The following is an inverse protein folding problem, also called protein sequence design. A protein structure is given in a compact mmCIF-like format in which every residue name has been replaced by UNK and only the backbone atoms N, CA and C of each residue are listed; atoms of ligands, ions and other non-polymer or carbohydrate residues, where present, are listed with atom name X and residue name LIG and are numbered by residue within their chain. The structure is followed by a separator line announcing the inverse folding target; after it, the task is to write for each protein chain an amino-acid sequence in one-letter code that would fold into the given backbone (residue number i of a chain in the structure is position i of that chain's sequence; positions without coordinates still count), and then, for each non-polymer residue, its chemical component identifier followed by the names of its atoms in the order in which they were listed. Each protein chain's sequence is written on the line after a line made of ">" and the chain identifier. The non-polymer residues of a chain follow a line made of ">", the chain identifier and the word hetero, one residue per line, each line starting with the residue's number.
data_IF_992714341752
#
_entry.id   IF_992714341752
#
_cell.length_a   1.000
_cell.length_b   1.000
_cell.length_c   1.000
_cell.angle_alpha   90.00
_cell.angle_beta   90.00
_cell.angle_gamma   90.00
#
_symmetry.space_group_name_H-M   'P 1'
#
loop_
_entity.id
_entity.type
_entity.pdbx_description
1 polymer ?
#
# COMPACT_ATOMS: atom_id res chain seq x y z
N UNK A 1 -9.91 30.13 46.84
CA UNK A 1 -9.73 31.07 46.43
C UNK A 1 -8.49 30.57 45.19
N UNK A 2 -8.79 30.81 43.80
CA UNK A 2 -8.00 31.27 42.63
C UNK A 2 -6.94 29.82 42.63
N UNK A 3 -6.87 29.00 41.38
CA UNK A 3 -6.51 28.82 40.02
C UNK A 3 -5.21 28.79 39.66
N UNK A 4 -4.91 28.05 39.20
CA UNK A 4 -4.37 27.31 37.83
C UNK A 4 -3.31 28.24 37.08
N UNK A 5 -2.76 27.97 36.27
CA UNK A 5 -2.23 26.64 35.62
C UNK A 5 -1.05 26.80 35.04
N UNK A 6 0.01 25.59 34.15
CA UNK A 6 0.63 25.72 33.32
C UNK A 6 0.65 26.42 32.14
N UNK A 7 1.83 26.56 31.27
CA UNK A 7 2.12 26.30 29.97
C UNK A 7 1.94 27.51 29.14
N UNK A 8 2.57 27.25 28.15
CA UNK A 8 3.04 28.16 26.88
C UNK A 8 4.02 29.17 25.91
N UNK A 9 5.40 29.10 25.93
CA UNK A 9 5.80 29.38 25.10
C UNK A 9 5.42 29.91 23.91
N UNK A 10 5.50 30.63 23.18
CA UNK A 10 4.73 31.35 22.04
C UNK A 10 5.97 32.63 21.11
N UNK A 11 6.23 32.42 19.82
CA UNK A 11 7.31 33.74 19.69
C UNK A 11 6.70 34.75 18.79
N UNK A 12 7.23 35.95 19.05
CA UNK A 12 7.03 37.25 18.93
C UNK A 12 8.51 37.90 17.74
N UNK A 13 8.05 37.25 16.11
CA UNK A 13 8.89 37.97 15.50
C UNK A 13 7.83 38.94 14.38
N UNK A 14 7.96 40.04 15.29
CA UNK A 14 7.38 41.53 14.31
C UNK A 14 8.43 42.32 14.51
N UNK A 15 8.99 43.53 13.53
CA UNK A 15 9.45 44.90 14.17
C UNK A 15 8.97 45.51 12.41
N UNK A 16 8.14 45.99 12.38
CA UNK A 16 7.95 47.38 11.54
C UNK A 16 9.26 47.82 11.02
N UNK A 17 9.47 48.84 10.06
CA UNK A 17 10.35 49.97 9.06
C UNK A 17 10.12 50.63 9.81
N UNK A 18 11.40 51.13 10.48
CA UNK A 18 11.82 52.73 11.37
C UNK A 18 11.93 52.70 12.63
N UNK A 19 13.51 52.27 13.25
CA UNK A 19 13.79 52.58 14.29
C UNK A 19 15.13 52.57 14.47
N UNK A 20 15.72 53.61 14.23
CA UNK A 20 17.34 53.79 14.15
C UNK A 20 18.09 53.21 16.19
N UNK A 21 17.94 52.72 16.51
CA UNK A 21 18.58 52.02 17.68
C UNK A 21 19.16 50.46 17.34
N UNK A 22 20.22 50.46 17.03
CA UNK A 22 21.38 49.03 17.33
C UNK A 22 20.91 48.84 18.16
N UNK A 23 20.24 47.74 18.32
CA UNK A 23 19.61 46.97 19.00
C UNK A 23 20.35 45.80 18.78
N UNK A 24 21.55 45.79 20.11
CA UNK A 24 22.11 44.36 20.50
C UNK A 24 21.95 42.84 20.24
N UNK A 25 22.44 42.50 19.30
CA UNK A 25 22.15 41.19 18.84
C UNK A 25 22.88 40.29 19.39
N UNK A 26 21.27 39.47 19.89
CA UNK A 26 21.84 38.54 20.84
C UNK A 26 21.96 36.80 20.55
N UNK A 27 22.70 36.88 19.61
CA UNK A 27 23.25 35.47 19.16
C UNK A 27 24.04 34.64 20.16
N UNK A 28 23.89 33.74 19.90
CA UNK A 28 24.62 32.31 20.64
C UNK A 28 26.08 32.52 20.50
N UNK A 29 26.98 32.50 21.23
CA UNK A 29 28.24 32.32 21.65
C UNK A 29 28.91 31.10 20.50
N UNK A 30 28.04 30.11 19.45
CA UNK A 30 28.40 29.04 19.34
C UNK A 30 29.27 29.61 17.54
N UNK A 31 30.04 28.79 17.91
CA UNK A 31 30.79 29.21 16.39
C UNK A 31 30.56 28.08 15.35
N UNK A 32 29.50 28.03 14.34
CA UNK A 32 29.06 27.79 12.90
C UNK A 32 28.97 28.25 12.05
N UNK A 33 30.59 28.40 10.93
CA UNK A 33 30.48 29.64 10.37
C UNK A 33 29.61 29.71 9.01
N UNK A 34 29.42 30.78 8.63
CA UNK A 34 28.66 30.59 7.41
C UNK A 34 28.79 31.91 6.22
N UNK A 35 29.30 32.00 4.96
CA UNK A 35 29.99 32.69 3.73
C UNK A 35 28.49 33.47 3.88
N UNK A 36 28.29 34.74 4.07
CA UNK A 36 27.43 35.61 3.45
C UNK A 36 27.89 35.78 2.00
N UNK A 37 26.38 36.70 0.97
CA UNK A 37 27.01 37.56 -0.43
C UNK A 37 27.07 38.29 -0.14
N UNK A 38 27.86 39.09 0.85
CA UNK A 38 28.49 40.02 0.65
C UNK A 38 30.34 39.22 0.54
N UNK A 39 30.53 37.94 0.71
CA UNK A 39 31.59 37.23 0.68
C UNK A 39 32.48 37.74 2.05
N UNK A 40 31.83 37.77 3.48
CA UNK A 40 32.18 37.84 4.98
C UNK A 40 31.74 36.69 5.39
N UNK A 41 32.54 36.02 5.76
CA UNK A 41 32.65 34.76 7.53
C UNK A 41 31.61 35.54 8.25
N UNK A 42 30.66 34.76 8.65
CA UNK A 42 30.75 35.65 10.22
C UNK A 42 30.48 34.04 11.10
N UNK A 43 30.63 34.24 12.46
CA UNK A 43 30.31 33.30 13.09
C UNK A 43 29.16 32.12 13.21
N UNK A 44 28.53 32.36 12.94
CA UNK A 44 26.79 31.83 12.47
C UNK A 44 26.15 32.53 11.88
N UNK A 45 25.27 31.78 11.73
CA UNK A 45 23.82 32.71 10.86
C UNK A 45 23.10 33.18 11.71
N UNK A 46 23.20 33.42 12.83
CA UNK A 46 22.65 34.25 13.75
C UNK A 46 23.30 35.68 13.50
N UNK A 47 24.39 35.96 13.43
CA UNK A 47 25.38 37.00 13.33
C UNK A 47 25.33 37.33 11.69
N UNK A 48 25.10 36.15 10.61
CA UNK A 48 24.86 36.96 9.51
C UNK A 48 23.79 37.96 9.00
N UNK A 49 22.05 36.84 9.65
CA UNK A 49 20.96 37.89 9.64
C UNK A 49 21.29 39.08 10.37
N UNK A 50 21.85 39.38 11.75
CA UNK A 50 22.08 40.29 12.30
C UNK A 50 22.65 41.29 11.94
N UNK A 51 23.48 41.54 10.66
CA UNK A 51 23.79 42.18 9.82
C UNK A 51 23.16 42.53 8.59
N UNK A 52 21.68 41.31 8.46
CA UNK A 52 20.58 41.61 7.50
C UNK A 52 21.19 41.29 6.08
N UNK A 53 22.94 40.12 6.45
CA UNK A 53 23.49 39.44 5.08
C UNK A 53 22.76 38.05 5.13
N UNK A 54 22.52 37.65 3.43
CA UNK A 54 22.19 36.67 2.91
C UNK A 54 22.98 35.80 3.09
N UNK A 55 22.50 34.75 3.57
CA UNK A 55 24.40 32.85 3.71
C UNK A 55 23.75 32.73 1.96
N UNK A 56 24.89 32.75 1.67
CA UNK A 56 25.71 31.97 0.42
C UNK A 56 26.03 30.82 0.54
N UNK A 57 26.94 29.95 1.60
CA UNK A 57 27.19 28.86 1.61
C UNK A 57 27.16 28.89 3.59
N UNK A 58 27.03 27.32 3.79
CA UNK A 58 27.79 27.03 5.68
C UNK A 58 29.40 26.63 5.13
N UNK A 59 30.21 27.16 6.19
CA UNK A 59 31.62 27.40 6.43
C UNK A 59 31.78 28.81 6.09
N UNK A 60 33.23 29.34 5.90
CA UNK A 60 34.00 30.69 5.76
C UNK A 60 34.09 30.77 4.11
N UNK A 61 33.82 32.07 4.07
CA UNK A 61 34.26 32.81 2.96
C UNK A 61 35.75 32.40 2.40
N UNK A 62 36.17 32.32 1.14
CA UNK A 62 35.14 32.50 0.33
C UNK A 62 34.64 30.72 0.33
N UNK A 63 33.29 30.79 -0.74
CA UNK A 63 32.43 29.61 -0.50
C UNK A 63 33.43 28.85 -1.41
N UNK A 64 33.63 27.69 -1.13
CA UNK A 64 34.79 26.42 -1.82
C UNK A 64 34.01 26.40 -2.96
N UNK A 65 34.58 26.76 -4.45
CA UNK A 65 34.43 26.51 -5.65
C UNK A 65 33.82 24.89 -5.79
N UNK A 66 32.91 24.55 -5.28
CA UNK A 66 32.12 23.04 -5.31
C UNK A 66 32.98 22.34 -4.82
N UNK A 67 33.11 22.41 -3.31
CA UNK A 67 33.69 20.93 -3.00
C UNK A 67 32.74 20.26 -3.16
N UNK A 68 32.86 19.33 -4.58
CA UNK A 68 31.80 18.29 -4.76
C UNK A 68 32.03 17.04 -3.65
N UNK A 69 31.01 16.84 -2.42
CA UNK A 69 30.78 15.69 -1.65
C UNK A 69 30.54 14.16 -3.07
N UNK A 70 31.28 14.46 -3.86
CA UNK A 70 31.07 13.04 -4.53
C UNK A 70 31.61 11.91 -3.16
N UNK A 71 31.13 10.57 -3.23
CA UNK A 71 31.51 9.49 -2.42
C UNK A 71 32.53 8.81 -3.79
N UNK A 72 34.09 8.37 -3.05
CA UNK A 72 34.73 7.47 -4.18
C UNK A 72 34.50 6.69 -4.57
N UNK A 73 33.16 6.52 -5.30
CA UNK A 73 32.39 5.25 -5.80
C UNK A 73 33.32 5.42 -7.26
N UNK A 74 34.16 4.29 -7.98
CA UNK A 74 34.27 4.57 -9.14
C UNK A 74 33.47 4.07 -10.02
N UNK A 75 32.64 4.53 -10.73
CA UNK A 75 31.03 4.21 -11.58
C UNK A 75 32.16 5.36 -13.05
N UNK A 76 32.92 5.04 -14.05
CA UNK A 76 33.49 5.91 -14.63
C UNK A 76 32.61 6.23 -15.80
N UNK A 77 32.69 7.26 -16.11
CA UNK A 77 31.68 8.40 -17.43
C UNK A 77 32.05 9.30 -18.32
N UNK A 78 31.51 9.18 -19.51
CA UNK A 78 32.52 10.10 -20.30
C UNK A 78 31.20 11.47 -20.07
N UNK A 79 31.48 12.24 -20.35
CA UNK A 79 30.82 13.46 -20.45
C UNK A 79 30.56 13.94 -21.85
N UNK A 80 29.51 14.90 -22.03
CA UNK A 80 29.46 15.22 -23.57
C UNK A 80 30.49 16.41 -23.72
N UNK A 81 31.25 16.83 -22.60
CA UNK A 81 32.37 17.51 -23.19
C UNK A 81 33.75 16.86 -23.54
N UNK A 82 33.47 15.91 -23.75
CA UNK A 82 34.33 14.40 -23.99
C UNK A 82 35.47 13.81 -23.18
N UNK A 83 35.23 14.40 -21.65
CA UNK A 83 36.25 14.41 -20.84
C UNK A 83 36.10 12.97 -19.54
N UNK A 84 36.91 12.13 -19.07
CA UNK A 84 36.43 11.49 -18.61
C UNK A 84 36.49 11.46 -16.59
N UNK A 85 35.12 11.35 -16.37
CA UNK A 85 34.78 11.46 -15.02
C UNK A 85 34.95 9.80 -14.14
N UNK A 86 35.57 10.49 -12.84
CA UNK A 86 35.30 9.01 -12.07
C UNK A 86 33.90 8.27 -12.05
N UNK A 87 32.96 9.39 -11.42
CA UNK A 87 32.08 9.09 -11.35
C UNK A 87 30.76 10.15 -11.52
N UNK A 88 29.41 9.44 -12.08
CA UNK A 88 28.50 10.81 -12.54
C UNK A 88 27.92 11.70 -11.64
N UNK A 89 28.58 11.51 -10.46
CA UNK A 89 28.85 12.61 -9.48
C UNK A 89 29.43 13.37 -9.62
N UNK A 90 30.81 13.69 -9.79
CA UNK A 90 32.11 14.35 -10.38
C UNK A 90 31.88 14.78 -11.83
N UNK A 91 30.82 14.15 -12.89
CA UNK A 91 30.48 14.96 -13.65
C UNK A 91 29.41 15.90 -13.91
N UNK A 92 28.30 15.78 -13.13
CA UNK A 92 27.29 16.66 -12.72
C UNK A 92 28.07 18.23 -11.93
N UNK A 93 29.22 17.58 -10.73
CA UNK A 93 29.89 18.42 -10.07
C UNK A 93 30.82 19.76 -11.34
N UNK A 94 31.51 19.10 -12.49
CA UNK A 94 31.26 19.96 -13.31
C UNK A 94 30.89 20.51 -14.31
N UNK A 95 29.37 20.29 -14.00
CA UNK A 95 28.04 20.77 -15.36
C UNK A 95 28.42 19.68 -16.22
N UNK A 96 29.40 19.05 -16.56
CA UNK A 96 28.97 17.96 -17.48
C UNK A 96 27.92 17.18 -17.28
N UNK A 97 27.12 16.96 -18.61
CA UNK A 97 25.95 16.18 -18.54
C UNK A 97 26.45 14.97 -18.98
N UNK A 98 26.46 14.03 -18.58
CA UNK A 98 27.05 12.25 -19.20
C UNK A 98 26.42 12.17 -20.35
N UNK A 99 27.54 11.35 -21.58
CA UNK A 99 27.12 11.82 -22.69
C UNK A 99 27.16 9.87 -22.90
N UNK A 100 28.08 9.44 -22.54
CA UNK A 100 27.69 7.74 -22.20
C UNK A 100 28.68 7.11 -20.91
N UNK A 101 28.31 5.88 -20.59
CA UNK A 101 29.09 5.42 -19.52
C UNK A 101 30.17 4.90 -19.81
N UNK A 102 31.12 4.47 -19.15
CA UNK A 102 32.19 3.83 -19.20
C UNK A 102 33.57 5.46 -19.89
N UNK A 103 34.40 4.83 -20.52
CA UNK A 103 35.41 5.46 -20.92
C UNK A 103 35.43 6.55 -21.72
N UNK A 104 35.96 7.69 -21.87
CA UNK A 104 36.10 8.37 -22.98
C UNK A 104 36.72 7.66 -24.18
N UNK A 105 36.71 8.13 -25.41
CA UNK A 105 36.01 8.18 -25.84
C UNK A 105 34.55 7.39 -26.49
N UNK A 106 33.32 7.86 -26.01
CA UNK A 106 32.19 6.91 -26.05
C UNK A 106 32.13 6.23 -27.69
N UNK A 107 32.16 5.25 -27.70
CA UNK A 107 32.17 4.31 -28.23
C UNK A 107 30.70 4.45 -29.20
N UNK A 108 30.85 5.07 -30.66
CA UNK A 108 29.55 5.04 -31.18
C UNK A 108 29.07 3.39 -31.81
N UNK A 109 27.74 3.38 -31.92
CA UNK A 109 27.69 2.27 -32.54
C UNK A 109 27.60 2.20 -34.02
N UNK A 110 28.51 1.17 -34.64
CA UNK A 110 28.53 0.82 -36.24
C UNK A 110 27.59 1.11 -36.94
N UNK A 111 26.84 2.15 -37.47
CA UNK A 111 25.79 2.07 -38.44
C UNK A 111 24.97 2.66 -38.21
N UNK A 112 23.93 3.11 -38.64
CA UNK A 112 22.07 3.79 -38.10
C UNK A 112 21.25 2.17 -38.30
N UNK A 113 20.35 2.27 -37.28
CA UNK A 113 19.62 1.53 -36.83
C UNK A 113 18.40 1.31 -37.57
N UNK A 114 17.92 0.01 -38.29
CA UNK A 114 17.03 -0.54 -39.89
C UNK A 114 15.71 0.63 -39.37
N UNK A 115 15.32 0.83 -38.04
CA UNK A 115 14.12 1.23 -38.07
C UNK A 115 14.38 2.77 -36.83
N UNK A 116 15.56 3.43 -36.75
CA UNK A 116 15.74 4.35 -36.39
C UNK A 116 15.85 4.87 -34.67
N UNK A 117 15.16 3.70 -34.50
CA UNK A 117 14.62 3.22 -32.99
C UNK A 117 16.54 3.17 -32.06
N UNK A 118 17.11 4.15 -31.47
CA UNK A 118 18.39 3.85 -31.03
C UNK A 118 18.03 3.51 -29.48
N UNK A 119 18.41 3.02 -28.46
CA UNK A 119 17.89 2.77 -27.23
C UNK A 119 19.81 3.16 -26.57
N UNK A 120 19.29 4.26 -25.48
CA UNK A 120 20.42 4.59 -24.57
C UNK A 120 20.63 3.32 -23.60
N UNK A 121 21.39 2.26 -23.59
CA UNK A 121 21.32 1.42 -22.16
C UNK A 121 22.15 1.79 -20.76
N UNK A 122 21.82 1.95 -19.68
CA UNK A 122 22.75 2.10 -18.34
C UNK A 122 23.89 1.30 -18.36
N UNK A 123 24.05 0.49 -18.92
CA UNK A 123 25.12 -0.71 -18.77
C UNK A 123 25.41 -1.54 -20.23
N UNK A 124 26.41 -1.78 -20.67
CA UNK A 124 26.47 -2.76 -21.93
C UNK A 124 26.37 -4.13 -21.62
N UNK A 125 25.07 -4.88 -22.68
CA UNK A 125 24.08 -5.68 -22.86
C UNK A 125 25.67 -6.70 -22.47
N UNK A 126 26.60 -6.35 -23.11
CA UNK A 126 27.71 -7.08 -23.07
C UNK A 126 28.84 -7.51 -21.77
N UNK A 127 28.45 -6.94 -20.97
CA UNK A 127 29.03 -6.68 -19.82
C UNK A 127 29.09 -7.84 -18.84
N UNK A 128 28.08 -8.70 -18.99
CA UNK A 128 27.28 -9.50 -17.83
C UNK A 128 26.82 -10.91 -18.57
N UNK A 129 26.64 -10.54 -20.02
CA UNK A 129 25.82 -11.19 -20.72
C UNK A 129 27.12 -12.47 -21.09
N UNK A 130 26.42 -14.05 -20.87
CA UNK A 130 27.12 -15.12 -21.46
C UNK A 130 26.33 -16.01 -22.45
N UNK A 131 27.30 -16.89 -23.25
CA UNK A 131 26.62 -17.89 -23.87
C UNK A 131 26.91 -18.85 -23.21
N UNK A 132 25.77 -19.86 -22.28
CA UNK A 132 26.62 -21.39 -21.81
C UNK A 132 26.51 -21.91 -23.19
N UNK A 133 25.78 -22.51 -23.84
CA UNK A 133 25.51 -23.17 -24.88
C UNK A 133 27.39 -22.81 -25.79
N UNK A 134 27.70 -22.20 -25.66
CA UNK A 134 28.82 -21.37 -26.54
C UNK A 134 29.90 -20.59 -25.51
N UNK A 135 31.11 -20.91 -25.06
CA UNK A 135 32.02 -20.34 -24.01
C UNK A 135 32.39 -19.98 -24.64
N UNK A 136 32.86 -19.78 -26.23
CA UNK A 136 33.98 -19.14 -26.74
C UNK A 136 33.29 -18.26 -27.76
N UNK A 137 32.17 -18.15 -27.76
CA UNK A 137 31.49 -16.96 -28.59
C UNK A 137 31.38 -15.48 -28.18
N UNK A 138 31.52 -14.79 -28.95
CA UNK A 138 32.29 -12.87 -29.01
C UNK A 138 30.65 -12.15 -29.19
N UNK A 139 30.44 -11.84 -27.90
CA UNK A 139 29.42 -10.94 -27.63
C UNK A 139 29.35 -9.52 -28.50
N UNK A 140 28.34 -9.32 -28.66
CA UNK A 140 28.14 -7.77 -29.44
C UNK A 140 26.69 -7.06 -29.18
N UNK A 141 27.25 -5.82 -28.39
CA UNK A 141 25.83 -5.09 -27.98
C UNK A 141 24.94 -5.04 -29.49
N UNK A 142 23.72 -4.71 -29.02
CA UNK A 142 22.75 -4.36 -29.93
C UNK A 142 21.93 -2.99 -29.20
N UNK A 143 21.67 -1.98 -29.99
CA UNK A 143 21.06 -0.70 -29.31
C UNK A 143 19.82 -0.14 -29.86
N UNK A 144 19.45 -1.19 -30.83
CA UNK A 144 18.56 -0.84 -31.82
C UNK A 144 17.29 -1.72 -31.61
N UNK A 145 16.08 -0.85 -30.96
CA UNK A 145 15.06 -1.44 -30.53
C UNK A 145 15.26 -1.45 -29.05
N UNK A 146 16.14 -1.51 -28.62
CA UNK A 146 16.33 -2.25 -27.07
C UNK A 146 17.93 -2.32 -26.61
N UNK A 147 18.33 -2.96 -25.21
CA UNK A 147 19.80 -3.02 -24.85
C UNK A 147 19.40 -5.07 -24.85
N UNK A 148 20.46 -4.99 -26.20
CA UNK A 148 20.39 -6.47 -26.32
C UNK A 148 22.00 -7.45 -26.48
N UNK A 149 22.38 -8.18 -26.03
CA UNK A 149 23.37 -8.78 -26.26
C UNK A 149 23.08 -9.76 -27.28
N UNK A 150 24.15 -10.02 -28.31
CA UNK A 150 24.25 -10.86 -29.24
C UNK A 150 25.53 -11.69 -29.61
N UNK A 151 25.10 -12.69 -29.88
CA UNK A 151 26.02 -13.79 -29.60
C UNK A 151 27.12 -14.21 -30.90
N UNK A 152 28.19 -14.44 -30.92
CA UNK A 152 28.49 -14.85 -32.37
C UNK A 152 29.61 -15.72 -32.22
N UNK A 153 29.45 -17.14 -32.88
CA UNK A 153 30.39 -18.30 -32.91
C UNK A 153 31.43 -18.65 -34.32
N UNK A 154 32.44 -18.13 -34.29
CA UNK A 154 32.75 -18.00 -35.51
C UNK A 154 32.47 -17.13 -37.03
N UNK A 155 31.74 -16.50 -36.07
CA UNK A 155 31.16 -14.88 -37.26
C UNK A 155 29.44 -15.71 -37.65
N UNK A 156 28.93 -16.79 -37.28
CA UNK A 156 27.33 -16.92 -37.11
C UNK A 156 26.66 -16.23 -35.95
N UNK A 157 25.98 -15.77 -36.25
CA UNK A 157 24.68 -15.29 -34.81
C UNK A 157 24.36 -16.66 -34.08
N UNK A 158 24.19 -16.86 -32.97
CA UNK A 158 24.07 -17.78 -31.89
C UNK A 158 23.43 -17.12 -30.77
N UNK A 159 22.61 -15.80 -30.73
CA UNK A 159 21.82 -15.55 -29.96
C UNK A 159 20.62 -16.90 -29.28
N UNK A 160 19.85 -16.80 -30.54
CA UNK A 160 18.50 -17.77 -29.82
C UNK A 160 18.95 -18.96 -29.09
N UNK A 161 20.23 -19.23 -29.31
CA UNK A 161 20.78 -20.46 -28.39
C UNK A 161 21.25 -20.35 -27.12
N UNK A 162 21.62 -19.46 -27.02
CA UNK A 162 21.94 -18.96 -25.81
C UNK A 162 20.56 -18.79 -24.36
N UNK A 163 19.21 -18.56 -24.90
CA UNK A 163 17.85 -18.69 -23.91
C UNK A 163 17.83 -20.39 -23.32
N UNK A 164 18.62 -20.78 -23.60
CA UNK A 164 18.29 -22.03 -22.98
C UNK A 164 19.26 -21.88 -21.49
N UNK A 165 18.36 -21.92 -20.50
CA UNK A 165 19.00 -22.06 -19.22
C UNK A 165 19.49 -22.76 -18.63
N UNK A 166 20.54 -22.60 -18.27
CA UNK A 166 21.81 -23.15 -17.81
C UNK A 166 21.65 -22.53 -16.20
N UNK A 167 20.38 -23.40 -16.05
CA UNK A 167 20.46 -22.97 -14.63
C UNK A 167 21.66 -23.08 -12.92
N UNK A 168 22.22 -22.40 -12.61
CA UNK A 168 22.48 -22.48 -11.50
C UNK A 168 22.37 -22.84 -9.99
N UNK A 169 21.64 -23.66 -10.12
CA UNK A 169 21.25 -24.69 -8.84
C UNK A 169 22.22 -24.46 -7.17
N UNK A 170 21.58 -24.18 -6.30
CA UNK A 170 22.72 -24.86 -5.12
C UNK A 170 23.15 -26.15 -4.74
N UNK A 171 24.17 -26.75 -4.68
CA UNK A 171 24.16 -28.53 -4.93
C UNK A 171 24.12 -28.28 -3.15
N UNK A 172 22.52 -28.89 -2.85
CA UNK A 172 21.94 -28.79 -1.60
C UNK A 172 20.80 -29.60 -2.03
N UNK A 173 20.83 -30.79 -1.40
CA UNK A 173 19.61 -31.61 -1.59
C UNK A 173 18.70 -31.35 -0.12
N UNK A 174 17.33 -31.62 -1.25
CA UNK A 174 16.21 -30.85 -0.17
C UNK A 174 15.13 -31.49 -1.33
N UNK A 175 14.68 -32.61 -1.72
CA UNK A 175 14.13 -32.96 -2.67
C UNK A 175 12.61 -32.66 -2.87
N UNK A 176 12.31 -32.01 -3.90
CA UNK A 176 10.90 -31.83 -4.28
C UNK A 176 10.42 -32.80 -5.71
N UNK A 177 9.00 -33.12 -5.64
CA UNK A 177 8.26 -34.28 -6.64
C UNK A 177 7.95 -33.15 -7.55
N UNK A 178 7.91 -33.44 -8.91
CA UNK A 178 7.59 -32.30 -9.77
C UNK A 178 6.27 -32.64 -10.52
N UNK A 179 5.33 -32.19 -10.95
CA UNK A 179 3.99 -32.67 -11.82
C UNK A 179 4.16 -33.91 -13.05
N UNK A 180 5.42 -33.89 -13.38
CA UNK A 180 5.96 -34.96 -14.16
C UNK A 180 6.48 -35.81 -13.70
N UNK A 181 5.85 -35.86 -12.33
CA UNK A 181 6.20 -37.33 -11.59
C UNK A 181 7.97 -37.58 -11.49
N UNK A 182 9.10 -36.54 -11.69
CA UNK A 182 10.24 -36.76 -11.69
C UNK A 182 10.42 -35.97 -10.34
N UNK A 183 11.75 -37.03 -9.36
CA UNK A 183 12.14 -36.20 -8.18
C UNK A 183 13.36 -35.17 -8.47
N UNK A 184 13.29 -33.55 -8.25
CA UNK A 184 14.13 -32.95 -8.38
C UNK A 184 15.35 -32.79 -7.25
N UNK A 185 16.44 -32.65 -6.98
CA UNK A 185 17.54 -32.20 -5.96
C UNK A 185 17.37 -31.14 -4.83
N UNK A 186 16.78 -30.09 -5.77
CA UNK A 186 15.98 -29.11 -5.11
C UNK A 186 15.04 -28.80 -5.70
N UNK A 187 13.90 -27.44 -5.15
CA UNK A 187 13.21 -26.43 -5.73
C UNK A 187 13.56 -25.67 -6.70
N UNK A 188 14.89 -25.00 -6.92
CA UNK A 188 15.64 -24.37 -7.63
C UNK A 188 16.06 -25.56 -9.17
N UNK A 189 16.18 -26.72 -9.08
CA UNK A 189 15.89 -27.50 -9.89
C UNK A 189 15.05 -28.04 -10.55
N UNK A 190 13.50 -27.37 -10.01
CA UNK A 190 12.07 -28.25 -10.72
C UNK A 190 11.89 -26.78 -11.08
N UNK A 191 11.99 -25.77 -10.70
CA UNK A 191 11.73 -24.54 -11.43
C UNK A 191 12.66 -24.08 -12.45
N UNK A 192 13.84 -24.64 -12.11
CA UNK A 192 14.84 -24.63 -13.55
C UNK A 192 14.18 -25.64 -14.76
N UNK A 193 13.91 -27.15 -14.33
CA UNK A 193 13.24 -27.57 -15.19
C UNK A 193 11.62 -27.03 -15.51
N UNK A 194 11.05 -25.73 -15.78
CA UNK A 194 10.13 -25.61 -15.72
C UNK A 194 8.92 -26.68 -15.31
N UNK A 195 9.01 -27.15 -13.81
CA UNK A 195 8.25 -28.09 -13.54
C UNK A 195 7.50 -27.47 -12.41
N UNK A 196 6.21 -27.24 -12.06
CA UNK A 196 5.54 -27.33 -10.71
C UNK A 196 5.66 -27.98 -10.05
N UNK A 197 5.88 -27.83 -8.63
CA UNK A 197 6.21 -28.97 -7.60
C UNK A 197 4.70 -29.12 -7.32
N UNK A 198 4.76 -30.46 -6.93
CA UNK A 198 3.80 -31.16 -6.69
C UNK A 198 3.74 -32.02 -5.35
N UNK A 199 4.94 -31.70 -4.45
CA UNK A 199 4.87 -32.28 -3.33
C UNK A 199 6.87 -31.90 -3.00
N UNK A 200 6.81 -31.46 -1.76
CA UNK A 200 7.92 -31.59 -0.91
C UNK A 200 8.61 -33.00 -0.88
N UNK A 201 10.08 -33.94 -1.08
CA UNK A 201 10.61 -35.10 -0.58
C UNK A 201 10.48 -35.48 -2.87
N UNK A 202 10.91 -36.99 -2.63
CA UNK A 202 11.42 -37.47 -3.58
C UNK A 202 10.11 -37.62 -4.47
N UNK A 203 9.83 -38.05 -5.48
CA UNK A 203 8.73 -39.22 -5.81
C UNK A 203 8.99 -40.70 -5.88
N UNK A 204 7.49 -41.44 -6.10
CA UNK A 204 6.01 -40.27 -5.80
C UNK A 204 5.71 -39.87 -4.93
N UNK A 205 5.15 -38.83 -4.74
CA UNK A 205 4.69 -37.99 -4.03
C UNK A 205 3.69 -39.27 -3.24
N UNK A 206 4.66 -39.42 -1.77
CA UNK A 206 3.92 -39.19 -0.46
C UNK A 206 2.71 -38.67 -0.35
N UNK A 207 1.63 -39.94 -0.28
CA UNK A 207 0.10 -39.61 0.08
C UNK A 207 0.61 -38.95 1.67
N UNK A 208 -0.01 -37.65 1.24
CA UNK A 208 0.14 -36.95 2.72
C UNK A 208 -0.92 -38.08 3.87
N UNK A 209 0.36 -38.58 4.66
CA UNK A 209 -0.30 -39.58 5.54
C UNK A 209 -1.51 -38.73 6.27
N UNK A 210 -1.16 -37.34 6.90
CA UNK A 210 -2.51 -36.72 7.48
C UNK A 210 -3.64 -36.23 6.20
N UNK A 211 -3.73 -36.82 5.07
CA UNK A 211 -4.82 -36.75 4.03
C UNK A 211 -5.59 -37.36 4.42
N UNK A 212 -6.84 -36.51 4.42
CA UNK A 212 -8.73 -36.64 4.52
C UNK A 212 -8.26 -37.35 6.74
N UNK A 213 -7.63 -36.49 7.22
CA UNK A 213 -7.76 -36.83 8.47
C UNK A 213 -8.42 -35.65 9.75
N UNK A 214 -9.05 -36.09 9.83
CA UNK A 214 -9.79 -35.17 11.12
C UNK A 214 -9.04 -34.92 12.36
N UNK A 215 -7.97 -35.74 12.65
CA UNK A 215 -7.26 -35.41 13.45
C UNK A 215 -5.60 -36.27 13.37
N UNK A 216 -4.73 -35.27 12.93
CA UNK A 216 -2.85 -35.96 12.54
C UNK A 216 -1.97 -35.76 13.58
N UNK A 217 -1.35 -36.82 13.81
CA UNK A 217 -0.36 -36.51 15.03
C UNK A 217 1.46 -36.55 14.51
N UNK A 218 2.34 -36.05 14.34
CA UNK A 218 3.56 -36.50 14.81
C UNK A 218 3.76 -37.35 15.99
N UNK A 219 4.48 -39.22 15.65
CA UNK A 219 4.80 -39.70 16.93
C UNK A 219 5.82 -40.06 16.20
N UNK A 220 6.68 -39.83 17.59
CA UNK A 220 8.40 -40.54 17.61
C UNK A 220 8.41 -41.35 17.53
N UNK A 221 8.98 -42.54 16.77
CA UNK A 221 9.29 -43.95 16.89
C UNK A 221 10.79 -44.26 17.02
N UNK A 222 11.60 -44.75 17.60
CA UNK A 222 12.81 -44.86 17.45
C UNK A 222 13.45 -45.17 16.77
N UNK A 223 12.65 -45.74 15.44
CA UNK A 223 13.52 -45.71 13.90
C UNK A 223 13.38 -44.50 12.83
N UNK A 224 12.31 -44.17 13.33
CA UNK A 224 12.14 -42.36 12.83
C UNK A 224 11.44 -41.53 13.53
N UNK A 225 12.23 -40.58 14.03
CA UNK A 225 11.33 -38.99 14.23
C UNK A 225 10.57 -38.29 13.39
N UNK A 226 9.37 -38.35 14.03
CA UNK A 226 8.57 -36.98 13.07
C UNK A 226 7.72 -37.83 12.14
N UNK A 227 7.22 -39.19 12.21
CA UNK A 227 6.62 -39.37 11.26
C UNK A 227 5.27 -38.78 11.93
N UNK A 228 3.95 -38.72 10.81
CA UNK A 228 2.87 -37.63 10.81
C UNK A 228 2.33 -39.67 10.56
N UNK A 229 1.34 -39.69 11.34
CA UNK A 229 0.03 -40.69 11.17
C UNK A 229 -1.48 -40.04 11.50
N UNK A 230 -2.57 -40.63 11.32
CA UNK A 230 -3.84 -40.03 11.34
C UNK A 230 -4.07 -40.77 12.73
N UNK A 231 -4.90 -40.16 13.65
CA UNK A 231 -6.02 -40.74 14.56
C UNK A 231 -6.74 -40.87 14.62
N UNK A 232 -7.41 -39.68 13.29
CA UNK A 232 -8.72 -39.85 12.96
C UNK A 232 -8.86 -39.59 11.33
N UNK A 233 -10.28 -40.23 10.98
CA UNK A 233 -10.45 -39.86 9.61
C UNK A 233 -11.39 -38.78 9.19
N UNK A 234 -11.30 -38.16 8.49
CA UNK A 234 -12.52 -37.62 7.84
C UNK A 234 -13.83 -38.43 7.73
N UNK A 235 -15.45 -37.91 7.68
CA UNK A 235 -16.09 -38.77 7.40
C UNK A 235 -16.32 -39.72 5.63
N UNK A 236 -16.14 -40.94 5.86
CA UNK A 236 -16.26 -41.49 4.70
C UNK A 236 -14.48 -42.53 4.58
N UNK A 237 -14.18 -41.84 5.26
CA UNK A 237 -12.28 -43.01 5.13
C UNK A 237 -12.40 -44.01 5.92
N UNK A 238 -11.68 -44.74 5.97
CA UNK A 238 -11.02 -45.58 6.84
C UNK A 238 -9.81 -45.92 7.24
N UNK A 239 -9.01 -45.70 8.48
CA UNK A 239 -8.14 -45.86 9.28
C UNK A 239 -7.18 -46.86 8.58
N UNK A 240 -6.10 -46.99 7.97
CA UNK A 240 -5.39 -48.07 8.14
C UNK A 240 -4.50 -48.69 8.89
N UNK A 241 -4.09 -49.81 9.21
CA UNK A 241 -2.95 -50.45 10.21
C UNK A 241 -1.43 -49.48 10.04
N UNK A 242 -1.23 -49.10 8.99
CA UNK A 242 0.07 -48.15 9.08
C UNK A 242 -0.19 -46.64 9.69
N UNK A 243 -1.19 -46.15 9.47
CA UNK A 243 -2.17 -44.88 10.36
C UNK A 243 -2.26 -44.24 9.27
N UNK A 244 -2.70 -44.38 7.81
CA UNK A 244 -3.33 -43.38 7.41
C UNK A 244 -4.56 -43.36 7.06
N UNK A 245 -5.17 -42.21 6.80
CA UNK A 245 -7.11 -42.87 6.01
C UNK A 245 -6.96 -42.40 4.45
N UNK A 246 -7.50 -43.84 4.11
CA UNK A 246 -7.59 -44.36 2.78
C UNK A 246 -8.90 -45.21 2.77
N UNK A 247 -9.25 -45.57 1.04
CA UNK A 247 -10.38 -45.91 1.08
C UNK A 247 -11.91 -45.37 1.48
N UNK A 248 -12.96 -45.21 0.27
CA UNK A 248 -14.09 -44.72 0.92
C UNK A 248 -15.39 -45.44 1.39
N UNK A 249 -15.68 -45.24 2.25
CA UNK A 249 -17.11 -46.06 2.60
C UNK A 249 -17.86 -45.30 3.21
N UNK A 250 -19.21 -44.95 2.02
CA UNK A 250 -20.04 -43.73 2.35
C UNK A 250 -21.51 -44.33 2.93
N UNK A 251 -21.89 -43.61 3.84
CA UNK A 251 -23.31 -44.18 3.82
C UNK A 251 -23.91 -44.04 2.20
N UNK A 252 -25.07 -44.71 2.27
CA UNK A 252 -26.31 -44.88 1.01
C UNK A 252 -27.19 -44.15 1.24
N UNK A 253 -27.41 -43.15 2.20
CA UNK A 253 -27.95 -42.09 2.20
C UNK A 253 -28.05 -41.13 1.29
N UNK A 254 -29.47 -40.52 0.34
CA UNK A 254 -29.55 -39.88 -0.37
C UNK A 254 -29.77 -38.41 -0.04
N UNK A 255 -28.73 -37.97 -0.15
CA UNK A 255 -28.71 -36.31 0.27
C UNK A 255 -27.85 -35.56 -0.62
N UNK A 256 -28.11 -34.95 -2.15
CA UNK A 256 -27.54 -34.81 -2.91
C UNK A 256 -26.95 -33.60 -2.92
N UNK A 257 -25.47 -33.22 -2.96
CA UNK A 257 -24.73 -32.43 -3.37
C UNK A 257 -24.47 -31.65 -4.70
N UNK A 258 -24.49 -30.85 -5.50
CA UNK A 258 -23.38 -30.31 -6.33
C UNK A 258 -22.07 -29.92 -6.19
N UNK A 259 -21.44 -30.73 -6.62
CA UNK A 259 -19.72 -29.95 -6.77
C UNK A 259 -19.47 -28.80 -7.21
N UNK A 260 -18.50 -28.27 -6.94
CA UNK A 260 -17.54 -27.75 -7.77
C UNK A 260 -17.25 -27.65 -9.03
N UNK A 261 -16.77 -29.01 -9.70
CA UNK A 261 -16.90 -29.90 -10.97
C UNK A 261 -18.31 -29.88 -11.41
N UNK A 262 -18.84 -29.48 -10.92
CA UNK A 262 -20.69 -29.69 -11.79
C UNK A 262 -21.60 -30.72 -11.73
N UNK A 263 -20.69 -31.62 -10.79
CA UNK A 263 -21.26 -33.27 -10.87
C UNK A 263 -22.20 -33.43 -9.64
N UNK A 264 -23.32 -34.10 -9.71
CA UNK A 264 -24.21 -34.75 -8.45
C UNK A 264 -23.41 -35.49 -8.11
N UNK A 265 -23.23 -35.21 -6.34
CA UNK A 265 -22.75 -36.81 -5.66
C UNK A 265 -23.79 -37.46 -4.27
N UNK A 266 -23.89 -38.54 -4.38
CA UNK A 266 -25.52 -38.86 -3.87
C UNK A 266 -25.27 -38.27 -2.70
N UNK A 267 -24.40 -38.02 -2.05
CA UNK A 267 -24.20 -36.98 -0.37
C UNK A 267 -22.76 -36.40 -0.41
N UNK A 268 -22.58 -35.39 0.77
CA UNK A 268 -21.45 -34.80 0.94
C UNK A 268 -20.43 -35.64 1.30
N UNK A 269 -20.33 -37.43 1.80
CA UNK A 269 -19.11 -38.50 2.24
C UNK A 269 -18.99 -37.98 0.45
N UNK A 270 -19.80 -38.67 -0.10
CA UNK A 270 -19.14 -39.17 -1.97
C UNK A 270 -18.42 -37.66 -2.55
N UNK A 271 -19.24 -36.42 -2.12
CA UNK A 271 -18.38 -35.74 -2.84
C UNK A 271 -16.85 -35.54 -1.81
N UNK A 272 -16.74 -35.68 -0.85
CA UNK A 272 -15.37 -35.85 -0.09
C UNK A 272 -14.42 -36.66 -0.56
N UNK A 273 -14.92 -37.74 -0.83
CA UNK A 273 -14.60 -38.92 -1.60
C UNK A 273 -13.65 -38.66 -3.04
N UNK A 274 -15.07 -37.67 -3.48
CA UNK A 274 -14.24 -37.72 -4.79
C UNK A 274 -12.98 -36.49 -4.85
N UNK A 275 -12.56 -35.91 -3.65
CA UNK A 275 -12.60 -34.43 -3.04
C UNK A 275 -12.57 -33.35 -4.43
N UNK A 276 -14.06 -33.37 -3.79
CA UNK A 276 -15.03 -32.33 -4.78
C UNK A 276 -15.56 -31.63 -3.70
N UNK A 277 -15.20 -30.22 -3.06
CA UNK A 277 -16.37 -29.48 -2.19
C UNK A 277 -17.81 -29.41 -3.16
N UNK A 278 -18.25 -29.49 -1.89
CA UNK A 278 -20.14 -29.21 -2.41
C UNK A 278 -20.31 -27.85 -2.54
N UNK A 279 -20.62 -27.05 -3.85
CA UNK A 279 -21.21 -25.83 -4.29
C UNK A 279 -22.13 -25.35 -4.22
N UNK A 280 -23.09 -26.40 -3.72
CA UNK A 280 -25.09 -26.02 -3.35
C UNK A 280 -25.33 -27.26 -3.13
N UNK A 281 -26.50 -27.50 -2.06
CA UNK A 281 -27.50 -28.58 -1.48
C UNK A 281 -28.10 -28.55 -2.63
N UNK A 282 -28.38 -29.93 -3.00
CA UNK A 282 -29.30 -30.30 -4.17
C UNK A 282 -28.14 -30.80 -5.16
N UNK A 283 -29.21 -31.01 -6.15
CA UNK A 283 -27.87 -31.49 -7.84
C UNK A 283 -28.13 -30.80 -8.25
N UNK A 284 -26.71 -31.17 -9.30
CA UNK A 284 -26.83 -30.03 -10.32
C UNK A 284 -27.64 -30.12 -11.43
N UNK A 285 -27.63 -28.81 -12.29
CA UNK A 285 -27.13 -27.62 -12.57
C UNK A 285 -27.23 -26.47 -10.40
N UNK A 286 -26.77 -25.97 -9.97
CA UNK A 286 -26.99 -25.29 -9.13
C UNK A 286 -27.82 -24.29 -8.89
N UNK A 287 -29.58 -24.25 -9.02
CA UNK A 287 -30.00 -23.32 -8.79
C UNK A 287 -29.69 -22.22 -8.20
N UNK A 288 -29.89 -20.74 -9.31
CA UNK A 288 -29.92 -19.40 -8.88
C UNK A 288 -30.29 -19.18 -7.21
N UNK A 289 -29.49 -19.00 -6.49
CA UNK A 289 -29.88 -18.26 -5.19
C UNK A 289 -31.12 -17.29 -5.37
N UNK A 290 -32.34 -17.88 -4.91
CA UNK A 290 -33.25 -17.16 -5.09
C UNK A 290 -33.36 -16.16 -4.05
N UNK A 291 -32.86 -14.58 -4.75
CA UNK A 291 -32.91 -13.51 -3.64
C UNK A 291 -34.06 -12.81 -3.24
N UNK A 292 -33.99 -13.86 -1.85
CA UNK A 292 -35.48 -13.01 -0.72
C UNK A 292 -34.80 -11.93 -0.20
N UNK A 293 -35.54 -10.55 -0.99
CA UNK A 293 -34.88 -9.21 -0.49
C UNK A 293 -36.30 -8.54 -0.28
N UNK A 294 -36.45 -7.71 0.52
CA UNK A 294 -37.13 -6.65 0.68
C UNK A 294 -37.45 -5.68 -0.17
N UNK A 295 -38.53 -5.30 -0.93
CA UNK A 295 -38.44 -4.41 -1.65
C UNK A 295 -38.72 -2.67 -1.06
N UNK A 296 -37.73 -2.30 -0.32
CA UNK A 296 -37.41 -1.22 0.32
C UNK A 296 -36.61 -0.37 -0.85
N UNK A 297 -36.36 0.76 -0.98
CA UNK A 297 -35.57 1.25 -1.45
C UNK A 297 -34.63 2.31 -1.25
N UNK A 298 -33.17 1.46 -1.13
CA UNK A 298 -32.08 2.23 -0.26
C UNK A 298 -30.96 1.92 -1.19
N UNK A 299 -30.80 2.69 -2.03
CA UNK A 299 -30.12 2.54 -3.76
C UNK A 299 -28.54 2.30 -3.42
N UNK A 300 -27.93 1.49 -3.94
CA UNK A 300 -26.34 1.62 -3.58
C UNK A 300 -25.83 1.18 -5.49
N UNK A 301 -24.79 1.87 -5.36
CA UNK A 301 -23.81 2.16 -6.75
C UNK A 301 -22.83 0.96 -6.65
N UNK A 302 -22.79 0.03 -7.83
CA UNK A 302 -21.97 -0.61 -7.60
C UNK A 302 -20.36 0.13 -8.78
N UNK A 303 -19.16 -1.22 -8.65
CA UNK A 303 -18.15 -0.50 -9.53
C UNK A 303 -18.12 -0.58 -10.22
N UNK A 304 -18.93 -1.72 -11.01
CA UNK A 304 -19.68 -2.42 -12.23
C UNK A 304 -20.27 -1.34 -12.79
N UNK A 305 -21.20 0.25 -12.33
CA UNK A 305 -21.84 0.94 -12.69
C UNK A 305 -23.17 1.15 -12.25
N UNK A 306 -23.50 -0.20 -11.86
CA UNK A 306 -25.08 -0.96 -11.77
C UNK A 306 -25.70 -0.25 -10.27
N UNK A 307 -26.86 0.21 -10.63
CA UNK A 307 -27.79 0.24 -8.83
C UNK A 307 -28.55 -0.32 -8.54
N UNK A 308 -28.08 -0.88 -7.42
CA UNK A 308 -29.05 -1.77 -7.04
C UNK A 308 -30.11 -1.65 -6.04
N UNK A 309 -31.26 -1.94 -5.76
CA UNK A 309 -32.21 -0.82 -5.18
C UNK A 309 -32.40 -1.05 -3.74
N UNK A 310 -31.64 -2.31 -3.24
CA UNK A 310 -30.97 -2.24 -1.58
C UNK A 310 -29.94 -2.77 -1.38
N UNK A 311 -29.52 -2.69 -0.23
CA UNK A 311 -28.05 -3.59 0.16
C UNK A 311 -28.39 -4.93 0.20
N UNK A 312 -29.79 -5.33 0.00
CA UNK A 312 -29.74 -6.64 -0.16
C UNK A 312 -29.40 -7.74 -1.16
N UNK A 313 -29.94 -6.35 -2.38
CA UNK A 313 -29.96 -7.09 -3.25
C UNK A 313 -28.58 -7.14 -4.12
N UNK A 314 -27.73 -5.83 -3.90
CA UNK A 314 -26.57 -5.93 -3.80
C UNK A 314 -25.36 -6.93 -3.29
N UNK A 315 -25.64 -7.30 -2.06
CA UNK A 315 -25.19 -8.56 -1.12
C UNK A 315 -25.53 -9.70 -2.22
N UNK A 316 -26.84 -9.93 -2.82
CA UNK A 316 -26.83 -11.20 -3.43
C UNK A 316 -26.27 -11.33 -5.06
N UNK A 317 -25.62 -10.24 -5.47
CA UNK A 317 -25.33 -10.26 -6.52
C UNK A 317 -23.63 -10.52 -5.95
N UNK A 318 -23.32 -10.28 -4.55
CA UNK A 318 -21.84 -9.93 -4.66
C UNK A 318 -21.29 -8.47 -5.13
N UNK A 319 -22.00 -7.78 -5.49
CA UNK A 319 -21.75 -6.49 -5.81
C UNK A 319 -20.44 -5.89 -5.21
N UNK A 320 -19.43 -5.63 -5.62
CA UNK A 320 -18.74 -4.31 -4.86
C UNK A 320 -19.21 -3.01 -5.19
N UNK A 321 -19.80 -2.16 -3.95
CA UNK A 321 -20.02 -0.81 -3.70
C UNK A 321 -18.96 0.50 -3.78
N UNK A 322 -19.68 1.19 -4.80
CA UNK A 322 -18.96 2.27 -4.97
C UNK A 322 -19.25 3.66 -3.95
N UNK A 323 -20.60 3.17 -4.26
CA UNK A 323 -21.21 4.73 -3.01
C UNK A 323 -22.64 4.33 -2.98
N UNK A 324 -23.12 5.32 -1.81
CA UNK A 324 -24.73 5.32 -1.32
C UNK A 324 -25.27 5.98 -2.46
N UNK A 325 -26.21 5.21 -2.79
CA UNK A 325 -27.06 5.93 -3.59
C UNK A 325 -27.42 5.43 -5.57
N UNK A 326 -27.48 6.07 -6.43
CA UNK A 326 -28.28 5.39 -7.73
C UNK A 326 -26.40 6.06 -8.01
N UNK A 327 -26.45 5.19 -9.72
CA UNK A 327 -24.91 5.39 -10.29
C UNK A 327 -25.81 6.38 -11.41
N UNK A 328 -24.84 7.23 -11.99
CA UNK A 328 -23.56 7.25 -11.37
C UNK A 328 -23.23 8.09 -10.07
N UNK A 329 -22.31 7.84 -9.35
CA UNK A 329 -21.60 8.46 -7.92
C UNK A 329 -22.29 9.79 -7.59
N UNK A 330 -22.93 10.62 -6.94
CA UNK A 330 -22.91 11.78 -7.12
C UNK A 330 -21.45 12.59 -7.02
N UNK A 331 -20.71 13.14 -8.04
CA UNK A 331 -19.64 13.77 -7.79
C UNK A 331 -19.47 15.44 -6.52
N UNK A 332 -20.78 15.57 -6.13
CA UNK A 332 -20.78 16.26 -4.97
C UNK A 332 -20.60 15.16 -3.57
N UNK A 333 -19.68 15.93 -2.86
CA UNK A 333 -19.46 15.27 -1.14
C UNK A 333 -20.39 15.31 -0.23
N UNK A 334 -20.61 14.68 0.81
CA UNK A 334 -21.31 14.97 1.87
C UNK A 334 -21.49 15.82 2.55
N UNK A 335 -22.62 16.38 3.13
CA UNK A 335 -22.13 17.73 4.18
C UNK A 335 -22.77 19.08 3.45
N UNK A 336 -23.08 20.35 3.84
CA UNK A 336 -23.45 21.22 3.55
C UNK A 336 -22.29 22.50 3.32
N UNK A 337 -22.03 23.46 2.42
CA UNK A 337 -21.22 24.57 2.91
C UNK A 337 -21.43 25.27 4.11
N UNK A 338 -20.05 25.64 4.92
CA UNK A 338 -20.40 26.78 5.84
C UNK A 338 -20.99 27.52 5.31
N UNK A 339 -21.90 28.86 6.31
CA UNK A 339 -22.50 30.72 5.97
C UNK A 339 -21.50 31.16 5.47
N UNK A 340 -21.07 31.85 4.65
CA UNK A 340 -20.44 33.19 4.73
C UNK A 340 -21.19 34.35 4.65
N UNK A 341 -20.82 35.26 6.01
CA UNK A 341 -21.60 36.16 6.48
C UNK A 341 -21.20 37.30 5.40
N UNK A 342 -22.15 38.31 5.42
CA UNK A 342 -22.67 39.35 4.51
C UNK A 342 -21.41 40.24 4.79
N UNK A 343 -21.03 40.93 4.09
CA UNK A 343 -19.65 41.69 3.54
C UNK A 343 -18.49 40.64 3.59
N UNK A 344 -17.77 39.67 4.05
CA UNK A 344 -16.93 38.58 4.06
C UNK A 344 -16.12 38.82 2.62
N UNK A 345 -15.09 39.44 2.92
CA UNK A 345 -13.84 39.37 1.47
C UNK A 345 -13.59 38.50 1.16
N UNK A 346 -13.52 37.04 1.07
CA UNK A 346 -12.86 36.22 1.29
C UNK A 346 -11.19 36.52 0.32
N UNK A 347 -10.68 35.21 -0.52
CA UNK A 347 -9.56 35.38 -1.04
C UNK A 347 -10.53 35.24 -2.65
N UNK A 348 -10.01 36.08 -3.71
CA UNK A 348 -10.71 35.82 -4.71
C UNK A 348 -9.73 35.28 -5.68
N UNK A 349 -9.48 33.83 -5.42
CA UNK A 349 -8.92 32.59 -5.98
C UNK A 349 -9.62 31.74 -5.79
N UNK A 350 -10.09 31.19 -7.64
CA UNK A 350 -10.89 29.89 -7.95
C UNK A 350 -9.61 28.73 -7.84
N UNK A 351 -9.77 28.14 -6.40
CA UNK A 351 -8.99 26.97 -6.26
C UNK A 351 -9.50 25.76 -5.89
N UNK A 352 -10.74 25.62 -6.69
CA UNK A 352 -11.85 24.39 -6.82
C UNK A 352 -12.66 24.71 -7.77
N UNK A 353 -12.96 24.17 -8.61
CA UNK A 353 -14.56 24.17 -9.36
C UNK A 353 -15.35 23.17 -9.31
N UNK A 354 -15.37 21.94 -8.60
CA UNK A 354 -16.31 21.25 -8.11
C UNK A 354 -15.78 20.38 -6.55
N UNK A 355 -16.61 19.77 -6.13
CA UNK A 355 -15.93 18.87 -4.65
C UNK A 355 -15.03 17.56 -5.12
N UNK A 356 -15.03 17.01 -6.24
CA UNK A 356 -14.41 16.51 -6.85
C UNK A 356 -12.59 16.53 -7.23
N UNK A 357 -12.76 18.18 -6.65
CA UNK A 357 -11.01 18.65 -7.31
C UNK A 357 -10.29 18.98 -5.37
N UNK A 358 -11.37 19.00 -4.52
CA UNK A 358 -10.85 18.60 -3.29
C UNK A 358 -10.28 17.31 -2.73
N UNK A 359 -9.42 17.91 -1.70
CA UNK A 359 -8.81 16.33 -1.52
C UNK A 359 -9.56 15.47 -0.37
N UNK A 360 -9.55 14.46 0.21
CA UNK A 360 -10.27 13.31 0.98
C UNK A 360 -12.32 13.78 1.36
N UNK A 361 -13.03 14.80 2.20
CA UNK A 361 -14.31 15.01 3.02
C UNK A 361 -14.46 16.42 2.37
N UNK A 362 -13.31 17.48 1.74
CA UNK A 362 -13.94 18.62 1.89
C UNK A 362 -14.36 18.90 0.78
N UNK A 363 -15.53 19.91 0.59
CA UNK A 363 -16.13 20.22 -0.12
C UNK A 363 -15.86 22.11 -1.07
N UNK A 364 -15.67 22.04 -2.90
CA UNK A 364 -15.58 23.27 -2.73
C UNK A 364 -16.81 24.12 -2.74
N UNK A 365 -16.19 25.31 -2.07
CA UNK A 365 -17.40 26.20 -1.22
C UNK A 365 -16.76 27.49 -1.58
N UNK A 366 -17.51 28.75 -1.97
CA UNK A 366 -17.70 29.98 -2.00
C UNK A 366 -17.09 30.84 -0.38
N UNK A 367 -15.93 31.31 -0.46
CA UNK A 367 -15.40 31.90 0.74
C UNK A 367 -16.09 33.49 0.48
N UNK A 368 -16.99 34.01 -0.25
CA UNK A 368 -17.35 35.51 -0.68
C UNK A 368 -16.86 36.31 -2.03
N UNK A 369 -15.44 35.48 -2.49
CA UNK A 369 -14.95 36.08 -3.55
C UNK A 369 -14.37 35.14 -4.24
N UNK A 370 -14.35 33.97 -3.99
CA UNK A 370 -14.02 32.93 -4.66
C UNK A 370 -13.97 31.57 -4.48
N UNK A 371 -14.12 30.28 -5.06
CA UNK A 371 -13.69 29.23 -4.62
C UNK A 371 -12.90 28.30 -4.21
N UNK A 372 -12.80 28.10 -2.53
CA UNK A 372 -11.90 27.10 -1.85
C UNK A 372 -12.11 26.00 -1.20
N UNK A 373 -11.32 25.02 -1.37
CA UNK A 373 -11.64 23.74 -0.76
C UNK A 373 -11.82 24.04 0.76
N UNK A 374 -13.35 23.55 1.75
CA UNK A 374 -13.18 23.59 2.91
C UNK A 374 -13.68 22.71 3.55
N UNK A 375 -13.76 22.15 4.94
CA UNK A 375 -14.39 21.27 5.85
C UNK A 375 -16.11 21.23 5.83
N UNK A 376 -16.72 20.58 4.92
CA UNK A 376 -18.23 20.80 5.20
C UNK A 376 -18.74 20.73 6.75
N UNK A 377 -19.77 21.92 6.67
CA UNK A 377 -20.73 21.30 7.98
C UNK A 377 -21.12 19.93 7.95
N UNK A 378 -21.08 19.36 9.00
CA UNK A 378 -22.06 18.37 8.93
C UNK A 378 -23.53 18.30 9.15
N UNK A 379 -24.07 17.35 7.87
CA UNK A 379 -25.61 17.28 8.03
C UNK A 379 -26.15 16.54 9.48
N UNK A 380 -25.48 16.85 10.35
CA UNK A 380 -26.01 15.99 11.70
C UNK A 380 -26.87 17.27 12.40
N UNK A 381 -27.97 16.90 11.58
CA UNK A 381 -29.28 18.10 12.59
C UNK A 381 -29.57 16.82 12.84
N UNK A 382 -30.05 16.61 14.21
CA UNK A 382 -31.21 15.95 14.94
C UNK A 382 -33.12 16.79 14.18
N UNK A 383 -33.39 15.10 13.45
CA UNK A 383 -34.72 15.76 12.57
C UNK A 383 -35.73 16.34 13.76
N UNK A 384 -35.50 16.34 14.72
CA UNK A 384 -36.14 17.04 15.93
C UNK A 384 -36.37 18.30 16.25
N UNK A 385 -35.09 19.36 16.17
CA UNK A 385 -34.78 20.46 16.40
C UNK A 385 -35.48 21.59 15.33
N UNK A 386 -36.42 22.13 15.56
CA UNK A 386 -36.42 23.26 15.18
C UNK A 386 -35.31 24.40 15.14
N UNK A 387 -34.95 25.27 13.93
CA UNK A 387 -33.83 26.07 13.49
C UNK A 387 -33.80 27.12 14.64
N UNK A 388 -34.89 27.40 14.83
CA UNK A 388 -34.73 28.83 16.03
C UNK A 388 -34.21 28.34 17.62
N UNK A 389 -34.07 27.03 18.10
CA UNK A 389 -33.84 26.28 19.17
C UNK A 389 -32.71 26.01 19.04
N UNK A 390 -31.85 25.92 18.07
CA UNK A 390 -30.00 25.90 17.68
C UNK A 390 -29.07 26.92 18.53
N UNK A 391 -28.74 26.35 19.55
CA UNK A 391 -27.85 27.24 20.62
C UNK A 391 -26.16 26.88 20.13
N UNK A 392 -25.49 28.10 19.54
CA UNK A 392 -24.21 28.25 19.09
C UNK A 392 -23.48 28.22 21.15
N UNK A 393 -22.85 26.57 21.09
CA UNK A 393 -22.11 26.72 22.34
C UNK A 393 -20.80 27.19 22.83
N UNK A 394 -20.10 28.02 23.79
CA UNK A 394 -18.95 28.47 23.70
C UNK A 394 -17.20 27.41 23.42
N UNK A 395 -18.38 25.73 24.02
CA UNK A 395 -17.44 24.90 23.93
C UNK A 395 -18.52 23.54 23.39
N UNK A 396 -18.02 22.52 22.37
CA UNK A 396 -18.51 21.62 22.03
C UNK A 396 -18.85 20.29 23.51
N UNK A 397 -20.13 20.43 23.66
CA UNK A 397 -20.31 19.63 24.88
C UNK A 397 -19.87 18.44 25.15
N UNK A 398 -19.84 17.55 24.10
CA UNK A 398 -18.72 16.15 24.09
C UNK A 398 -17.62 16.33 24.53
N UNK A 399 -16.94 17.69 24.46
CA UNK A 399 -15.50 18.06 24.77
C UNK A 399 -15.02 17.92 26.20
N UNK A 400 -16.26 18.74 26.61
CA UNK A 400 -16.41 19.15 28.13
C UNK A 400 -16.81 17.90 29.09
N UNK A 401 -18.01 17.78 28.86
CA UNK A 401 -18.40 16.64 29.38
C UNK A 401 -18.80 14.92 29.12
N UNK A 402 -18.09 14.33 30.46
CA UNK A 402 -17.46 12.94 30.45
C UNK A 402 -18.95 12.24 31.05
N UNK A 403 -19.34 10.99 30.87
CA UNK A 403 -19.93 9.94 31.67
C UNK A 403 -19.33 9.22 32.65
N UNK A 404 -18.50 9.55 33.92
CA UNK A 404 -18.31 8.94 35.37
C UNK A 404 -18.95 7.34 35.40
N UNK A 405 -20.06 7.77 34.83
CA UNK A 405 -20.57 6.31 35.13
C UNK A 405 -20.28 5.13 33.98
N UNK A 406 -20.43 4.99 32.86
CA UNK A 406 -19.80 4.78 31.68
C UNK A 406 -18.56 5.50 30.78
N UNK A 407 -17.15 5.26 30.93
CA UNK A 407 -16.34 5.70 30.58
C UNK A 407 -15.98 5.81 28.81
N UNK A 408 -16.87 4.39 28.11
CA UNK A 408 -17.02 3.96 27.27
C UNK A 408 -18.08 4.43 26.29
N UNK A 409 -18.94 5.13 26.94
CA UNK A 409 -20.33 5.43 26.52
C UNK A 409 -20.04 6.19 25.30
N UNK A 410 -20.67 6.35 23.86
CA UNK A 410 -20.26 7.17 22.71
C UNK A 410 -21.36 8.52 22.92
N UNK A 411 -20.48 9.57 23.08
CA UNK A 411 -21.13 10.84 23.59
C UNK A 411 -21.64 11.61 22.16
N UNK A 412 -22.70 12.13 21.79
CA UNK A 412 -23.39 13.13 20.98
C UNK A 412 -23.93 14.46 21.24
N UNK A 413 -23.27 15.74 20.37
CA UNK A 413 -23.67 16.54 21.16
C UNK A 413 -24.79 17.25 20.63
N UNK A 414 -25.66 17.85 22.10
CA UNK A 414 -26.88 18.06 21.68
C UNK A 414 -27.09 19.38 21.75
N UNK A 415 -27.45 20.28 20.45
CA UNK A 415 -27.47 21.76 20.58
C UNK A 415 -28.68 22.12 20.88
N UNK A 416 -29.85 21.41 20.97
CA UNK A 416 -31.50 22.32 20.71
C UNK A 416 -31.91 22.06 21.90
N UNK A 417 -32.06 23.34 22.39
CA UNK A 417 -32.93 24.11 23.35
C UNK A 417 -31.57 24.43 24.90
N UNK A 418 -30.34 24.23 24.18
CA UNK A 418 -28.98 24.23 25.06
C UNK A 418 -27.88 23.50 24.93
N UNK A 419 -26.75 23.72 25.53
CA UNK A 419 -25.49 22.62 25.56
C UNK A 419 -25.81 21.44 26.45
N UNK A 420 -25.92 20.57 25.59
CA UNK A 420 -26.40 19.22 26.30
C UNK A 420 -25.25 18.21 25.56
N UNK A 421 -24.49 17.53 26.76
CA UNK A 421 -23.96 16.10 26.44
C UNK A 421 -25.14 14.76 26.25
N UNK A 422 -25.20 14.47 25.09
CA UNK A 422 -26.04 12.96 25.52
C UNK A 422 -25.43 11.83 25.20
N UNK A 423 -25.43 10.61 26.09
CA UNK A 423 -23.98 9.38 26.42
C UNK A 423 -25.24 8.18 25.68
N UNK A 424 -24.09 7.11 24.70
CA UNK A 424 -25.38 6.04 24.35
C UNK A 424 -24.25 4.76 24.82
N UNK A 425 -24.45 3.81 25.48
CA UNK A 425 -23.98 2.20 25.25
C UNK A 425 -24.98 1.61 23.97
N UNK A 426 -24.20 1.28 22.96
CA UNK A 426 -24.93 0.56 21.23
C UNK A 426 -26.40 1.86 21.20
N UNK A 427 -27.29 1.19 20.95
CA UNK A 427 -28.18 1.84 20.71
C UNK A 427 -29.17 2.97 21.70
N UNK A 428 -28.91 2.19 22.87
CA UNK A 428 -29.36 2.77 24.19
C UNK A 428 -29.04 4.43 24.72
N UNK A 429 -29.61 5.04 25.06
CA UNK A 429 -29.41 6.61 25.73
C UNK A 429 -29.25 5.81 27.12
N UNK A 430 -27.87 7.04 27.38
CA UNK A 430 -27.71 6.20 29.15
C UNK A 430 -27.39 7.68 29.84
N UNK A 431 -27.58 9.23 29.29
CA UNK A 431 -27.11 10.40 29.76
C UNK A 431 -27.69 10.25 31.02
N UNK A 432 -29.01 10.30 31.43
CA UNK A 432 -29.25 10.05 33.10
C UNK A 432 -28.63 9.40 34.14
N UNK A 433 -27.65 8.11 33.67
CA UNK A 433 -27.23 7.42 34.43
C UNK A 433 -25.48 7.79 34.69
N UNK A 434 -25.79 8.98 34.01
CA UNK A 434 -24.15 9.06 34.09
C UNK A 434 -23.33 10.08 35.52
N UNK A 435 -24.44 10.29 36.51
CA UNK A 435 -24.03 11.07 37.61
C UNK A 435 -24.22 10.11 38.95
N UNK A 436 -24.69 9.06 38.60
CA UNK A 436 -25.19 8.02 39.42
C UNK A 436 -23.80 7.49 39.64
N UNK A 437 -23.05 6.96 41.18
CA UNK A 437 -22.22 6.57 41.69
C UNK A 437 -22.54 4.79 41.63
N UNK A 438 -21.37 4.18 40.76
CA UNK A 438 -21.63 2.87 39.90
C UNK A 438 -23.08 1.86 40.69
N UNK A 439 -23.60 1.70 39.78
CA UNK A 439 -24.98 0.78 40.32
C UNK A 439 -24.43 -0.67 40.49
N UNK A 440 -23.12 -1.42 40.25
CA UNK A 440 -22.72 -2.51 40.47
C UNK A 440 -21.69 -2.33 41.78
N UNK A 441 -21.94 -1.74 42.66
CA UNK A 441 -21.67 -2.06 44.17
C UNK A 441 -22.47 -1.42 45.44
N UNK A 442 -23.53 -2.60 45.26
CA UNK A 442 -24.07 -2.57 46.40
C UNK A 442 -24.66 -4.49 46.90
N UNK A 443 -23.91 -4.48 47.96
CA UNK A 443 -24.46 -6.06 48.61
C UNK A 443 -23.83 -6.86 48.18
#
# INVERSE_FOLDING_TARGET
>A
MASTAASDAQPLWFAGPGDNNLAACSCIALYDPVCGKDGVTYGNSCEAGCRNVEVECNGECPCPKFACRCGYILDPVCGSDGKQYPNPCTASCERAEVACKGACPCEKPTGPCPNGDLHHCFVNPCDNAKCPAYPGAKCKADYCGGCFAKFFNGGVEVTDKCEEQGCVCPEIYAPVCGTDGKTYSNECEAECAHTPIECEGECPCQTDPCKNCEQCLAIDFVDKPGKLVCQKCDPGYILTEEGYCDGCACPQHYDPVCGVDGKTYGNSCEAGCAHVEAECKGECPCKPKECVCTKEYNPQCGKDGTTYGNPCEAKCTNAEIECQGECPCSKTKPGSCPPVRPNTIGICAELCTGDEDCPGKRKCCSNGCGSVCTKPVADNEPKDCPPEDIVHCIADPCTVTECKAFPWARCVSDYCGGCHAKFFIGRREVTDKCDRKKPWLRG
#
